data_IF_754964336969
#
_entry.id   IF_754964336969
#
_cell.length_a   1.000
_cell.length_b   1.000
_cell.length_c   1.000
_cell.angle_alpha   90.00
_cell.angle_beta   90.00
_cell.angle_gamma   90.00
#
_symmetry.space_group_name_H-M   'P 1'
#
loop_
_entity.id
_entity.type
_entity.pdbx_description
1 polymer ?
#
# COMPACT_ATOMS: atom_id res chain seq x y z
N UNK A 1 14.38 -7.21 40.14
CA UNK A 1 14.88 -8.69 40.13
C UNK A 1 15.77 -8.60 41.28
N UNK A 2 16.79 -8.01 41.87
CA UNK A 2 17.28 -8.53 42.54
C UNK A 2 16.63 -8.48 44.18
N UNK A 3 15.24 -8.15 44.59
CA UNK A 3 14.68 -7.90 45.49
C UNK A 3 14.05 -9.28 45.85
N UNK A 4 13.53 -9.95 45.17
CA UNK A 4 12.96 -11.48 45.08
C UNK A 4 13.34 -12.18 46.08
N UNK A 5 14.68 -12.01 45.95
CA UNK A 5 15.53 -13.42 46.13
C UNK A 5 15.43 -13.51 48.45
N UNK A 6 15.24 -12.49 48.95
CA UNK A 6 15.31 -12.70 50.35
C UNK A 6 14.10 -13.34 51.06
N UNK A 7 13.14 -13.51 50.32
CA UNK A 7 12.31 -14.23 50.75
C UNK A 7 11.88 -15.59 51.27
N UNK A 8 12.75 -16.49 50.20
CA UNK A 8 12.46 -17.87 49.93
C UNK A 8 13.64 -18.79 50.84
N UNK A 9 14.21 -18.22 52.01
CA UNK A 9 14.68 -18.82 52.79
C UNK A 9 15.85 -20.11 52.46
N UNK A 10 16.32 -20.38 51.32
CA UNK A 10 17.03 -21.27 50.83
C UNK A 10 18.15 -21.52 51.13
N UNK A 11 18.68 -21.99 51.87
CA UNK A 11 19.96 -22.49 52.32
C UNK A 11 20.74 -22.97 51.39
N UNK A 12 21.66 -21.95 50.04
CA UNK A 12 22.31 -22.32 49.11
C UNK A 12 23.40 -22.89 49.87
N UNK A 13 23.47 -23.92 49.58
CA UNK A 13 24.64 -25.44 50.63
C UNK A 13 26.37 -24.42 49.96
N UNK A 14 26.51 -24.61 50.88
CA UNK A 14 28.02 -23.94 50.96
C UNK A 14 29.10 -24.66 49.20
N UNK A 15 29.45 -24.07 48.17
CA UNK A 15 29.68 -24.19 47.47
C UNK A 15 31.46 -24.83 47.88
N UNK A 16 31.22 -26.20 47.56
CA UNK A 16 32.34 -26.83 48.22
C UNK A 16 33.42 -26.61 46.87
N UNK A 17 35.01 -26.44 47.20
CA UNK A 17 35.57 -26.00 46.14
C UNK A 17 35.81 -27.01 45.31
N UNK A 18 35.88 -26.86 43.67
CA UNK A 18 35.65 -27.91 43.07
C UNK A 18 37.13 -28.23 42.91
N UNK A 19 37.54 -29.19 43.95
CA UNK A 19 38.74 -29.99 43.15
C UNK A 19 39.20 -29.77 41.54
N UNK A 20 39.97 -29.09 41.26
CA UNK A 20 40.66 -28.79 39.84
C UNK A 20 41.68 -30.34 40.03
N UNK A 21 41.05 -31.43 39.35
CA UNK A 21 42.03 -32.68 39.06
C UNK A 21 42.53 -32.47 38.00
N UNK A 22 43.92 -31.73 37.86
CA UNK A 22 44.68 -31.49 37.12
C UNK A 22 45.04 -32.75 36.17
N UNK A 23 44.33 -32.87 35.31
CA UNK A 23 44.04 -33.87 33.81
C UNK A 23 45.44 -33.64 33.53
N UNK A 24 46.50 -34.46 33.13
CA UNK A 24 47.65 -34.43 32.60
C UNK A 24 47.27 -34.24 31.16
N UNK A 25 48.20 -32.38 30.95
CA UNK A 25 47.43 -32.18 29.28
C UNK A 25 48.53 -33.06 28.21
N UNK A 26 47.78 -34.00 27.93
CA UNK A 26 48.51 -34.73 26.88
C UNK A 26 48.28 -33.67 25.71
N UNK A 27 50.23 -33.42 25.24
CA UNK A 27 50.34 -32.51 24.35
C UNK A 27 50.29 -33.72 22.72
N UNK A 28 49.28 -33.47 22.11
CA UNK A 28 49.09 -34.19 20.80
C UNK A 28 49.70 -33.46 19.77
N UNK A 29 50.32 -33.66 19.90
CA UNK A 29 51.68 -33.25 18.68
C UNK A 29 51.20 -33.87 17.05
N UNK A 30 50.24 -33.22 16.89
CA UNK A 30 49.50 -33.50 15.38
C UNK A 30 50.02 -33.17 14.51
N UNK A 31 51.28 -34.24 13.57
CA UNK A 31 51.79 -33.76 12.09
C UNK A 31 50.98 -34.46 11.18
N UNK A 32 50.51 -32.92 10.47
CA UNK A 32 49.83 -33.27 9.28
C UNK A 32 50.02 -34.02 8.42
N UNK A 33 49.52 -35.12 7.86
CA UNK A 33 49.88 -35.79 7.10
C UNK A 33 50.36 -34.60 5.49
N UNK A 34 51.43 -35.52 4.74
CA UNK A 34 52.19 -34.62 3.44
C UNK A 34 51.18 -34.44 2.71
N UNK A 35 50.02 -35.27 2.33
CA UNK A 35 49.16 -34.34 1.65
C UNK A 35 47.98 -33.43 1.91
N UNK A 36 47.70 -32.87 2.71
CA UNK A 36 46.98 -32.04 3.41
C UNK A 36 46.95 -30.81 2.77
N UNK A 37 48.58 -29.99 2.36
CA UNK A 37 48.49 -28.94 1.42
C UNK A 37 47.69 -29.23 0.22
N UNK A 38 48.31 -30.20 -0.39
CA UNK A 38 47.74 -30.64 -1.76
C UNK A 38 46.58 -30.84 -1.62
N UNK A 39 45.65 -32.13 -0.65
CA UNK A 39 44.25 -32.03 -1.00
C UNK A 39 43.44 -30.19 -0.55
N UNK A 40 43.92 -29.43 0.18
CA UNK A 40 43.40 -28.36 0.73
C UNK A 40 43.44 -27.51 -1.08
N UNK A 41 44.44 -27.50 -1.75
CA UNK A 41 44.58 -26.47 -3.12
C UNK A 41 43.49 -27.23 -4.15
N UNK A 42 43.71 -28.82 -3.90
CA UNK A 42 42.73 -29.39 -4.74
C UNK A 42 41.08 -28.52 -4.96
N UNK A 43 40.72 -28.94 -3.07
CA UNK A 43 39.29 -28.80 -3.02
C UNK A 43 38.84 -27.05 -3.38
N UNK A 44 40.00 -25.95 -2.82
CA UNK A 44 39.85 -24.67 -3.42
C UNK A 44 39.48 -24.49 -4.62
N UNK A 45 40.36 -25.10 -5.75
CA UNK A 45 40.46 -24.91 -7.35
C UNK A 45 39.09 -25.78 -7.50
N UNK A 46 38.60 -26.78 -7.17
CA UNK A 46 37.32 -27.72 -7.73
C UNK A 46 36.07 -26.37 -7.00
N UNK A 47 36.05 -26.28 -5.68
CA UNK A 47 35.14 -24.96 -5.42
C UNK A 47 35.38 -23.81 -6.34
N UNK A 48 36.04 -23.05 -6.35
CA UNK A 48 36.26 -21.71 -6.86
C UNK A 48 35.69 -22.30 -8.58
N UNK A 49 36.17 -22.95 -9.33
CA UNK A 49 35.30 -23.95 -10.51
C UNK A 49 34.06 -24.39 -10.23
N UNK A 50 33.73 -24.53 -9.21
CA UNK A 50 31.78 -24.74 -9.07
C UNK A 50 31.54 -23.79 -9.11
N UNK A 51 31.76 -22.72 -8.15
CA UNK A 51 31.48 -21.14 -8.24
C UNK A 51 31.34 -20.44 -9.48
N UNK A 52 32.38 -20.89 -10.22
CA UNK A 52 32.60 -19.79 -11.73
C UNK A 52 31.75 -20.43 -12.61
N UNK A 53 31.15 -21.72 -12.67
CA UNK A 53 30.39 -22.99 -13.52
C UNK A 53 28.69 -22.20 -13.33
N UNK A 54 28.81 -22.05 -11.35
CA UNK A 54 27.23 -21.24 -11.11
C UNK A 54 26.98 -19.73 -11.59
N UNK A 55 27.77 -18.90 -11.71
CA UNK A 55 27.70 -17.47 -12.31
C UNK A 55 27.84 -17.56 -13.67
N UNK A 56 28.48 -18.51 -14.63
CA UNK A 56 28.57 -18.80 -15.86
C UNK A 56 27.65 -19.36 -16.02
N UNK A 57 26.98 -20.30 -16.42
CA UNK A 57 25.71 -21.33 -16.44
C UNK A 57 24.15 -20.22 -15.81
N UNK A 58 24.48 -19.17 -15.38
CA UNK A 58 23.15 -17.96 -15.24
C UNK A 58 23.43 -17.31 -16.31
N UNK A 59 24.01 -17.10 -17.48
CA UNK A 59 24.62 -16.14 -18.69
C UNK A 59 24.68 -16.63 -19.49
N UNK A 60 23.18 -17.11 -19.84
CA UNK A 60 22.78 -17.01 -21.41
C UNK A 60 21.99 -15.44 -21.47
N UNK A 61 23.02 -14.83 -21.81
CA UNK A 61 22.99 -13.15 -21.91
C UNK A 61 22.43 -13.23 -22.97
N UNK A 62 20.77 -13.30 -23.02
CA UNK A 62 19.72 -12.83 -24.44
C UNK A 62 18.31 -12.85 -23.68
N UNK A 63 18.35 -11.97 -22.42
CA UNK A 63 17.34 -11.05 -22.14
C UNK A 63 17.69 -9.38 -21.44
N UNK A 64 18.64 -9.83 -20.82
CA UNK A 64 18.96 -8.74 -19.82
C UNK A 64 19.50 -7.32 -20.41
N UNK A 65 19.73 -6.90 -21.73
CA UNK A 65 19.99 -5.69 -22.46
C UNK A 65 18.47 -5.10 -23.20
N UNK A 66 17.87 -6.17 -23.39
CA UNK A 66 16.68 -5.61 -23.84
C UNK A 66 15.76 -5.02 -22.71
N UNK A 67 15.83 -5.68 -21.42
CA UNK A 67 15.10 -5.35 -20.13
C UNK A 67 15.65 -3.88 -19.91
N UNK A 68 17.09 -3.93 -20.16
CA UNK A 68 17.88 -2.29 -19.75
C UNK A 68 17.51 -1.48 -20.42
N UNK A 69 16.97 -1.48 -21.66
CA UNK A 69 16.67 -0.83 -22.79
C UNK A 69 15.48 -0.40 -22.72
N UNK A 70 14.14 -1.22 -22.02
CA UNK A 70 12.87 -0.98 -21.80
C UNK A 70 12.78 -0.34 -20.22
N UNK A 71 13.60 -0.70 -19.54
CA UNK A 71 13.30 0.18 -18.04
C UNK A 71 14.18 1.42 -18.43
N UNK A 72 14.80 2.32 -19.19
CA UNK A 72 15.36 3.05 -19.59
C UNK A 72 14.39 4.17 -20.64
N UNK A 73 13.67 3.90 -21.55
CA UNK A 73 12.59 4.08 -21.91
C UNK A 73 11.70 4.64 -20.81
N UNK A 74 10.81 3.77 -20.22
CA UNK A 74 9.82 3.88 -19.11
C UNK A 74 10.77 5.12 -18.54
N UNK A 75 11.83 5.28 -18.11
CA UNK A 75 12.30 6.14 -17.03
C UNK A 75 12.49 7.60 -18.00
N UNK A 76 12.44 7.39 -19.21
CA UNK A 76 12.67 8.47 -19.92
C UNK A 76 10.96 9.43 -20.31
N UNK A 77 10.39 8.21 -20.26
CA UNK A 77 8.68 8.56 -20.46
C UNK A 77 8.28 9.09 -19.23
N UNK A 78 8.85 8.59 -18.19
CA UNK A 78 8.32 9.12 -16.65
C UNK A 78 8.94 10.35 -16.24
N UNK A 79 9.70 10.79 -16.71
CA UNK A 79 10.63 11.81 -16.80
C UNK A 79 10.04 12.79 -17.40
N UNK A 80 9.57 12.65 -18.75
CA UNK A 80 8.78 13.49 -19.36
C UNK A 80 6.94 14.29 -18.51
N UNK A 81 6.91 13.01 -18.41
CA UNK A 81 5.61 13.25 -17.59
C UNK A 81 6.03 14.19 -16.37
N UNK A 82 6.43 13.83 -15.45
CA UNK A 82 7.01 14.28 -14.36
C UNK A 82 7.55 16.35 -14.49
N UNK A 83 7.64 16.26 -15.70
CA UNK A 83 7.94 17.76 -16.22
C UNK A 83 6.84 18.68 -16.68
N UNK A 84 5.72 17.68 -17.16
CA UNK A 84 4.57 17.73 -17.64
C UNK A 84 3.88 17.93 -16.66
N UNK A 85 3.71 17.81 -15.92
CA UNK A 85 3.14 17.87 -14.39
C UNK A 85 3.76 18.71 -13.52
N UNK A 86 4.90 18.75 -13.12
CA UNK A 86 5.37 20.71 -12.87
C UNK A 86 4.67 22.07 -13.37
N UNK A 87 4.96 21.49 -15.19
CA UNK A 87 4.45 22.80 -16.21
C UNK A 87 3.45 22.95 -15.45
N UNK A 88 1.83 21.96 -15.11
CA UNK A 88 0.64 22.42 -14.66
C UNK A 88 0.20 22.66 -13.52
N UNK A 89 1.19 22.66 -12.61
CA UNK A 89 1.09 22.71 -11.37
C UNK A 89 1.85 24.79 -11.04
N UNK A 90 2.36 25.30 -12.00
CA UNK A 90 3.33 26.26 -12.00
C UNK A 90 2.36 26.94 -12.87
N UNK A 91 1.55 26.62 -13.86
CA UNK A 91 0.69 27.02 -14.10
C UNK A 91 -0.69 27.29 -13.29
N UNK A 92 -0.94 26.44 -12.58
CA UNK A 92 -2.15 26.70 -11.55
C UNK A 92 -1.67 27.85 -10.62
N UNK A 93 -0.75 27.22 -10.11
CA UNK A 93 -0.09 29.00 -8.99
C UNK A 93 -0.13 29.88 -9.32
N UNK A 94 -0.01 30.33 -10.61
CA UNK A 94 0.02 31.69 -11.71
C UNK A 94 -1.34 31.84 -11.45
N UNK A 95 -2.70 30.84 -12.14
CA UNK A 95 -3.77 31.26 -12.06
C UNK A 95 -4.34 31.83 -10.70
N UNK A 96 -3.97 31.12 -9.28
CA UNK A 96 -4.26 31.08 -8.08
C UNK A 96 -3.97 32.37 -7.46
N UNK A 97 -2.83 33.15 -7.87
CA UNK A 97 -2.34 34.37 -7.93
C UNK A 97 -2.90 35.38 -8.06
N UNK A 98 -3.07 35.27 -9.52
CA UNK A 98 -4.03 36.06 -10.70
C UNK A 98 -5.87 36.45 -9.76
N UNK A 99 -6.46 35.32 -8.89
CA UNK A 99 -7.63 35.49 -8.50
C UNK A 99 -6.99 36.15 -7.21
N UNK A 100 -5.89 35.89 -6.54
CA UNK A 100 -5.95 36.51 -4.97
C UNK A 100 -5.78 38.31 -5.45
N UNK A 101 -5.42 38.08 -6.55
CA UNK A 101 -5.26 39.90 -7.13
C UNK A 101 -6.42 40.47 -6.66
N UNK A 102 -7.30 39.56 -7.71
CA UNK A 102 -8.84 40.23 -8.43
C UNK A 102 -9.54 40.02 -6.82
N UNK A 103 -9.59 39.19 -5.98
CA UNK A 103 -10.05 39.66 -4.57
C UNK A 103 -9.54 40.61 -4.10
N UNK A 104 -8.23 40.56 -3.77
CA UNK A 104 -7.62 42.17 -3.47
C UNK A 104 -8.17 43.43 -3.34
N UNK A 105 -8.19 43.53 -5.37
CA UNK A 105 -9.29 44.40 -5.87
C UNK A 105 -10.46 44.50 -5.51
N UNK A 106 -11.41 43.97 -5.48
CA UNK A 106 -12.66 43.66 -5.00
C UNK A 106 -12.48 44.30 -3.66
N UNK A 107 -11.97 43.99 -2.50
CA UNK A 107 -11.96 44.14 -1.35
C UNK A 107 -11.66 45.56 -1.00
N UNK A 108 -10.64 46.35 -1.86
CA UNK A 108 -9.63 47.26 -1.83
C UNK A 108 -10.85 48.50 -2.20
N UNK A 109 -11.67 48.33 -2.84
CA UNK A 109 -12.91 48.75 -3.61
C UNK A 109 -13.83 49.37 -2.59
N UNK A 110 -13.74 51.04 -2.44
CA UNK A 110 -13.89 52.07 -1.81
C UNK A 110 -15.48 51.96 -1.76
N UNK A 111 -16.05 51.95 -1.01
CA UNK A 111 -18.12 51.88 -0.99
C UNK A 111 -17.62 53.13 -0.74
N UNK A 112 -18.07 53.65 -2.03
CA UNK A 112 -18.33 54.98 -2.55
C UNK A 112 -19.56 55.82 -2.44
N UNK A 113 -19.63 56.42 -1.09
CA UNK A 113 -20.91 56.93 -0.33
C UNK A 113 -21.61 57.02 -1.95
N UNK A 114 -22.97 56.80 -1.16
CA UNK A 114 -23.99 56.56 -2.55
C UNK A 114 -23.99 58.29 -2.15
N UNK A 115 -23.68 59.18 -3.64
CA UNK A 115 -23.85 60.48 -3.35
C UNK A 115 -25.29 60.86 -3.33
N UNK A 116 -26.11 61.06 -2.37
CA UNK A 116 -27.65 61.82 -2.68
C UNK A 116 -27.71 62.33 -3.56
N UNK A 117 -28.12 62.55 -4.77
CA UNK A 117 -28.76 63.00 -6.05
C UNK A 117 -29.64 63.77 -5.40
N UNK A 118 -29.64 65.11 -5.03
CA UNK A 118 -31.26 65.77 -4.97
C UNK A 118 -31.78 66.36 -6.24
N UNK A 119 -32.31 65.39 -6.29
CA UNK A 119 -33.64 66.27 -7.23
C UNK A 119 -33.30 65.88 -9.01
N UNK A 120 -34.05 65.23 -9.71
CA UNK A 120 -34.35 65.28 -10.72
C UNK A 120 -35.41 64.50 -10.72
N UNK A 121 -36.66 64.37 -11.36
CA UNK A 121 -37.81 64.08 -11.96
C UNK A 121 -38.02 62.09 -11.79
N UNK A 122 -38.61 61.45 -11.15
CA UNK A 122 -38.78 60.49 -11.36
C UNK A 122 -39.05 60.01 -12.85
N UNK A 123 -38.42 58.81 -13.29
CA UNK A 123 -38.92 58.17 -14.56
C UNK A 123 -39.69 57.12 -13.89
N UNK A 124 -40.91 57.02 -14.87
CA UNK A 124 -42.00 56.52 -14.65
C UNK A 124 -41.65 55.00 -14.36
N UNK A 125 -42.72 54.54 -12.72
CA UNK A 125 -42.40 53.24 -12.16
C UNK A 125 -42.64 51.95 -13.69
N UNK A 126 -41.49 51.61 -14.49
CA UNK A 126 -41.78 50.35 -14.96
C UNK A 126 -42.14 49.60 -13.69
N UNK A 127 -42.86 48.90 -13.41
CA UNK A 127 -43.82 47.75 -12.96
C UNK A 127 -42.88 46.87 -13.71
N UNK A 128 -41.80 46.11 -13.76
CA UNK A 128 -41.23 44.93 -13.72
C UNK A 128 -42.53 43.98 -12.96
N UNK A 129 -43.72 43.40 -13.98
CA UNK A 129 -44.31 42.38 -13.65
C UNK A 129 -43.78 41.19 -13.38
N UNK A 130 -43.54 40.95 -12.12
CA UNK A 130 -43.22 39.85 -11.41
C UNK A 130 -43.99 38.47 -11.04
N UNK A 131 -45.42 38.69 -12.05
CA UNK A 131 -46.53 37.30 -12.07
C UNK A 131 -45.92 36.41 -13.02
N UNK A 132 -44.63 36.80 -14.46
CA UNK A 132 -44.61 35.82 -15.22
C UNK A 132 -43.55 34.72 -15.62
N UNK A 133 -42.69 34.43 -14.08
CA UNK A 133 -41.56 33.70 -13.98
C UNK A 133 -41.71 32.67 -13.30
N UNK A 134 -43.11 32.12 -12.87
CA UNK A 134 -43.79 30.70 -12.21
C UNK A 134 -43.62 29.90 -13.27
N UNK A 135 -42.10 29.79 -13.94
CA UNK A 135 -41.55 27.95 -14.75
C UNK A 135 -40.35 28.02 -14.76
N UNK A 136 -39.42 28.62 -13.52
CA UNK A 136 -37.83 28.70 -13.02
C UNK A 136 -38.36 26.61 -13.06
N UNK A 137 -37.86 25.90 -13.57
CA UNK A 137 -37.53 24.16 -13.07
C UNK A 137 -36.77 24.38 -11.76
N UNK A 138 -37.78 24.14 -10.35
CA UNK A 138 -37.16 23.93 -8.99
C UNK A 138 -36.37 22.93 -9.46
N UNK A 139 -35.02 23.00 -9.65
CA UNK A 139 -33.78 22.60 -9.60
C UNK A 139 -34.34 21.75 -8.07
N UNK A 140 -34.57 20.87 -8.31
CA UNK A 140 -34.71 19.50 -7.00
C UNK A 140 -33.26 19.29 -6.91
N UNK A 141 -33.29 20.46 -5.17
CA UNK A 141 -31.82 20.39 -4.82
C UNK A 141 -32.02 19.06 -4.42
N UNK A 142 -31.16 17.90 -4.61
CA UNK A 142 -31.34 16.75 -4.86
C UNK A 142 -31.39 16.57 -3.31
N UNK A 143 -32.00 15.66 -2.56
CA UNK A 143 -31.84 15.17 -1.41
C UNK A 143 -30.21 15.21 -0.66
N UNK A 144 -30.03 15.99 0.26
CA UNK A 144 -28.14 15.49 0.73
C UNK A 144 -27.72 13.86 0.92
N UNK A 145 -27.94 13.88 -0.48
CA UNK A 145 -26.65 12.30 -0.59
C UNK A 145 -25.86 13.19 -0.28
N UNK A 146 -25.55 12.11 1.15
CA UNK A 146 -23.80 12.52 1.99
C UNK A 146 -22.81 12.92 0.33
N UNK A 147 -22.48 13.87 0.60
CA UNK A 147 -21.62 14.27 -0.58
C UNK A 147 -20.36 12.99 -0.92
N UNK A 148 -20.39 12.13 -1.75
CA UNK A 148 -19.12 11.49 -2.00
C UNK A 148 -18.01 11.70 -1.57
N UNK A 149 -17.23 11.67 -0.12
CA UNK A 149 -15.76 12.07 0.04
C UNK A 149 -15.18 11.47 -1.34
N UNK A 150 -14.97 12.24 -2.24
CA UNK A 150 -13.66 12.42 -3.61
C UNK A 150 -12.85 12.14 -2.80
N UNK A 151 -12.18 10.89 -2.13
CA UNK A 151 -10.96 11.11 -1.47
C UNK A 151 -10.92 10.25 -2.71
N UNK A 152 -9.97 11.12 -3.93
CA UNK A 152 -9.45 10.39 -5.23
C UNK A 152 -8.18 11.47 -5.41
N UNK A 153 -7.38 11.98 -4.24
CA UNK A 153 -6.40 12.44 -4.84
C UNK A 153 -5.33 11.25 -5.24
N UNK A 154 -5.19 11.11 -6.08
CA UNK A 154 -4.16 9.81 -6.80
C UNK A 154 -2.64 10.57 -6.02
N UNK A 155 -2.70 10.36 -4.95
CA UNK A 155 -1.61 10.06 -3.97
C UNK A 155 -1.67 8.66 -2.84
N UNK A 156 -0.32 8.52 -3.06
CA UNK A 156 -0.12 7.26 -2.27
C UNK A 156 -1.69 6.45 -1.51
N UNK A 157 -2.10 5.64 -1.63
CA UNK A 157 -2.76 5.64 -0.35
C UNK A 157 -2.44 5.53 0.86
N UNK A 158 -2.58 5.81 1.89
CA UNK A 158 -2.13 6.11 2.91
C UNK A 158 -1.81 4.72 4.21
N UNK A 159 -2.76 3.75 3.26
CA UNK A 159 -2.21 2.32 3.42
C UNK A 159 -1.32 1.53 2.84
N UNK A 160 -0.05 2.37 1.71
CA UNK A 160 0.73 1.37 1.70
C UNK A 160 1.71 1.15 2.70
N UNK A 161 2.04 0.04 2.47
CA UNK A 161 3.32 -0.53 3.56
C UNK A 161 4.54 -0.64 2.99
N UNK A 162 4.77 -0.33 2.01
CA UNK A 162 6.22 -1.15 1.20
C UNK A 162 6.77 -2.38 1.69
N UNK A 163 5.49 -3.60 2.27
CA UNK A 163 5.98 -4.36 2.43
C UNK A 163 5.63 -5.12 3.69
N UNK A 164 5.75 -3.59 4.60
CA UNK A 164 5.83 -4.03 6.03
C UNK A 164 4.68 -4.56 6.63
N UNK A 165 4.31 -5.28 7.50
CA UNK A 165 3.25 -5.71 8.52
C UNK A 165 3.13 -4.42 9.58
N UNK A 166 2.12 -3.51 9.09
CA UNK A 166 2.18 -2.44 10.05
C UNK A 166 0.35 -2.24 10.62
N UNK A 167 -0.67 -3.04 9.89
CA UNK A 167 -1.98 -2.64 9.65
C UNK A 167 -2.92 -4.18 10.02
N UNK A 168 -3.54 -4.32 11.02
CA UNK A 168 -4.13 -5.53 11.45
C UNK A 168 -5.87 -4.62 10.91
N UNK A 169 -6.77 -5.78 10.40
CA UNK A 169 -8.60 -5.63 10.74
C UNK A 169 -8.81 -4.68 11.61
N UNK A 170 -8.85 -4.54 12.65
CA UNK A 170 -8.82 -3.59 13.81
C UNK A 170 -8.61 -2.56 13.48
N UNK A 171 -7.55 -1.91 12.82
CA UNK A 171 -7.17 -0.74 12.75
C UNK A 171 -7.83 0.22 11.47
N UNK A 172 -8.69 0.10 10.99
CA UNK A 172 -10.08 0.41 10.54
C UNK A 172 -11.13 0.88 10.66
N UNK A 173 -11.54 1.43 10.68
CA UNK A 173 -13.17 1.68 11.00
C UNK A 173 -14.32 1.14 10.52
N UNK A 174 -13.79 0.63 8.97
CA UNK A 174 -15.10 -0.25 8.18
C UNK A 174 -14.30 -1.03 7.13
N UNK A 175 -15.06 -2.44 6.74
CA UNK A 175 -14.35 -3.18 5.84
C UNK A 175 -13.99 -2.42 4.67
N UNK A 176 -14.63 -1.51 4.17
CA UNK A 176 -14.38 -0.32 3.03
C UNK A 176 -12.86 0.01 2.82
N UNK A 177 -13.03 0.19 4.46
CA UNK A 177 -11.46 1.11 4.75
C UNK A 177 -10.44 0.15 4.76
N UNK A 178 -10.22 -1.22 5.39
CA UNK A 178 -9.35 -2.19 5.19
C UNK A 178 -9.24 -2.70 3.55
N UNK A 179 -10.45 -2.89 3.00
CA UNK A 179 -10.18 -3.09 1.29
C UNK A 179 -9.69 -2.03 0.59
N UNK A 180 -9.67 -0.99 0.72
CA UNK A 180 -8.49 0.59 0.05
C UNK A 180 -7.04 0.02 0.48
N UNK A 181 -6.83 -0.26 1.86
CA UNK A 181 -5.30 -0.96 2.40
C UNK A 181 -5.09 -2.04 1.59
N UNK A 182 -6.07 -3.10 1.29
CA UNK A 182 -6.26 -4.38 0.67
C UNK A 182 -4.88 -3.77 -0.70
N UNK A 183 -6.35 -3.05 -1.74
CA UNK A 183 -5.90 -2.55 -2.81
C UNK A 183 -5.01 -1.94 -3.14
N UNK A 184 -4.18 -0.91 -1.94
CA UNK A 184 -2.86 -0.52 -2.19
C UNK A 184 -1.73 -0.99 -1.95
N UNK A 185 -1.60 -2.07 -1.44
CA UNK A 185 -0.42 -3.05 -1.26
C UNK A 185 -0.30 -4.49 -2.09
N UNK A 186 -0.86 -4.55 -3.48
CA UNK A 186 -0.98 -5.25 -4.57
C UNK A 186 0.18 -4.79 -5.02
N UNK A 187 1.19 -5.80 -5.75
CA UNK A 187 1.03 -7.49 -5.21
C UNK A 187 1.34 -7.86 -3.92
N UNK A 188 0.41 -8.56 -3.26
CA UNK A 188 1.01 -9.22 -1.76
C UNK A 188 0.01 -8.59 -0.64
N UNK A 189 0.38 -9.20 0.26
CA UNK A 189 -0.49 -8.77 1.92
C UNK A 189 0.37 -8.66 3.14
N UNK A 190 1.30 -8.06 2.98
CA UNK A 190 1.88 -7.54 4.09
C UNK A 190 1.49 -7.22 5.20
N UNK A 191 0.43 -7.48 5.41
CA UNK A 191 -0.34 -6.69 6.82
C UNK A 191 -1.67 -8.18 7.08
N UNK A 192 -1.73 -8.95 6.13
CA UNK A 192 -2.43 -10.20 6.53
C UNK A 192 -3.87 -9.73 6.43
N UNK A 193 -4.98 -8.97 5.75
CA UNK A 193 -6.12 -8.44 5.65
C UNK A 193 -7.20 -9.47 4.82
N UNK A 194 -6.46 -10.12 4.31
CA UNK A 194 -7.05 -11.06 3.33
C UNK A 194 -6.70 -12.51 3.91
N UNK A 195 -7.04 -13.16 4.65
CA UNK A 195 -6.40 -14.45 5.51
C UNK A 195 -6.31 -15.56 4.02
N UNK A 196 -7.71 -15.90 3.58
CA UNK A 196 -8.00 -16.63 2.84
C UNK A 196 -7.95 -16.65 1.23
N UNK A 197 -7.51 -15.20 0.93
CA UNK A 197 -6.84 -15.05 -0.23
C UNK A 197 -7.90 -14.84 -1.07
N UNK A 198 -8.98 -14.44 -0.86
CA UNK A 198 -10.17 -14.36 -2.05
C UNK A 198 -10.23 -13.07 -2.62
N UNK A 199 -9.08 -11.47 -2.37
CA UNK A 199 -9.07 -10.55 -2.70
C UNK A 199 -9.62 -10.02 -1.48
N UNK A 200 -10.78 -10.22 -0.47
CA UNK A 200 -11.56 -9.46 0.15
C UNK A 200 -10.97 -9.27 2.04
N UNK A 201 -11.02 -8.20 1.83
CA UNK A 201 -9.90 -7.84 3.35
C UNK A 201 -11.14 -7.99 4.42
N UNK A 202 -10.63 -8.79 5.17
CA UNK A 202 -11.35 -8.68 7.22
C UNK A 202 -12.56 -9.08 7.07
N UNK A 203 -13.20 -10.03 5.72
CA UNK A 203 -14.36 -10.35 5.70
C UNK A 203 -14.89 -11.04 7.27
N UNK A 204 -14.15 -12.05 7.96
CA UNK A 204 -14.37 -12.25 8.97
C UNK A 204 -14.05 -11.52 10.49
N UNK A 205 -14.26 -10.00 10.50
CA UNK A 205 -14.51 -9.53 11.35
C UNK A 205 -16.08 -8.96 11.05
N UNK A 206 -16.95 -8.37 12.76
CA UNK A 206 -17.25 -7.57 12.53
C UNK A 206 -17.49 -6.45 12.99
N UNK A 207 -17.83 -5.43 12.15
CA UNK A 207 -17.45 -4.30 12.15
C UNK A 207 -18.84 -3.18 12.58
N UNK A 208 -18.99 -1.87 12.88
CA UNK A 208 -20.71 -2.07 13.24
C UNK A 208 -21.50 -1.77 11.98
N UNK A 209 -22.61 -1.99 12.64
CA UNK A 209 -23.77 -1.90 11.61
C UNK A 209 -24.00 -1.90 10.83
N UNK A 210 -23.67 -0.26 10.95
CA UNK A 210 -23.98 0.35 9.79
C UNK A 210 -22.51 1.16 9.28
N UNK A 211 -21.46 0.37 9.00
CA UNK A 211 -20.02 0.99 8.53
C UNK A 211 -20.04 0.30 7.26
N UNK A 212 -19.48 0.65 6.27
CA UNK A 212 -19.22 0.63 4.97
C UNK A 212 -18.87 -0.30 4.94
N UNK A 213 -19.15 -1.11 3.62
CA UNK A 213 -18.48 -2.83 3.58
C UNK A 213 -17.95 -2.42 1.72
N UNK A 214 -16.72 -2.68 1.27
CA UNK A 214 -16.74 -3.48 0.04
C UNK A 214 -16.25 -4.32 0.19
N UNK A 215 -17.15 -5.99 -0.51
CA UNK A 215 -17.19 -6.66 -1.23
C UNK A 215 -16.40 -7.51 -2.31
N UNK A 216 -16.02 -5.97 -3.56
CA UNK A 216 -15.21 -5.93 -4.47
C UNK A 216 -14.57 -6.93 -4.51
N UNK A 217 -13.70 -8.07 -5.21
CA UNK A 217 -12.40 -8.47 -5.08
C UNK A 217 -11.71 -7.69 -5.52
N UNK A 218 -10.09 -7.51 -4.93
CA UNK A 218 -9.21 -6.59 -5.73
C UNK A 218 -8.13 -7.62 -6.68
N UNK A 219 -8.32 -7.26 -7.94
CA UNK A 219 -7.09 -8.08 -8.45
C UNK A 219 -6.00 -8.32 -8.68
N UNK A 220 -5.49 -9.16 -8.24
CA UNK A 220 -3.63 -9.35 -8.15
C UNK A 220 -3.49 -10.46 -7.73
N UNK A 221 -3.61 -11.00 -6.53
CA UNK A 221 -2.82 -12.13 -5.83
C UNK A 221 -3.00 -13.29 -6.43
N UNK A 222 -4.17 -13.83 -6.78
CA UNK A 222 -4.31 -14.92 -7.45
C UNK A 222 -4.64 -15.15 -9.17
N UNK A 223 -3.96 -15.52 -9.92
CA UNK A 223 -4.36 -15.84 -11.24
C UNK A 223 -5.83 -16.35 -11.47
N UNK A 224 -5.97 -16.35 -12.75
CA UNK A 224 -7.67 -17.29 -13.16
C UNK A 224 -8.29 -18.00 -12.46
N UNK A 225 -7.94 -18.57 -11.11
CA UNK A 225 -8.52 -19.73 -10.38
C UNK A 225 -9.67 -18.92 -9.96
N UNK A 226 -9.57 -18.00 -9.15
CA UNK A 226 -10.74 -17.35 -8.08
C UNK A 226 -12.39 -16.99 -8.93
N UNK A 227 -12.63 -17.11 -10.31
CA UNK A 227 -13.06 -17.53 -11.05
C UNK A 227 -13.78 -18.16 -11.25
N UNK A 228 -13.42 -19.71 -10.32
CA UNK A 228 -14.42 -20.79 -11.13
C UNK A 228 -15.23 -20.89 -9.72
N UNK A 229 -16.82 -21.05 -9.88
CA UNK A 229 -17.87 -21.87 -9.70
C UNK A 229 -18.52 -21.84 -8.61
N UNK A 230 -19.75 -20.59 -8.78
CA UNK A 230 -21.22 -20.36 -7.80
C UNK A 230 -21.04 -21.21 -9.32
N UNK A 231 -20.89 -22.03 -9.64
CA UNK A 231 -21.78 -23.34 -10.45
C UNK A 231 -22.34 -24.81 -9.80
N UNK A 232 -23.26 -25.26 -9.66
CA UNK A 232 -23.82 -26.22 -9.25
C UNK A 232 -22.92 -27.54 -9.53
N UNK A 233 -22.85 -28.15 -8.14
CA UNK A 233 -22.40 -29.50 -7.84
C UNK A 233 -22.77 -30.58 -8.79
N UNK A 234 -22.24 -31.18 -9.96
CA UNK A 234 -23.14 -31.92 -10.35
C UNK A 234 -22.82 -33.63 -9.55
N UNK A 235 -23.84 -34.17 -9.41
CA UNK A 235 -24.39 -35.36 -8.85
C UNK A 235 -23.35 -36.36 -9.59
N UNK A 236 -22.58 -36.93 -8.71
CA UNK A 236 -21.89 -38.11 -8.85
C UNK A 236 -23.26 -39.02 -9.34
N UNK A 237 -23.49 -39.35 -10.52
CA UNK A 237 -23.87 -40.83 -10.74
C UNK A 237 -22.99 -41.74 -10.96
N UNK A 238 -22.66 -42.49 -9.52
CA UNK A 238 -22.48 -44.09 -10.75
C UNK A 238 -23.38 -44.73 -10.93
N UNK A 239 -22.59 -44.87 -12.25
CA UNK A 239 -23.53 -46.73 -12.59
C UNK A 239 -21.92 -47.68 -13.05
N UNK A 240 -21.85 -48.46 -12.22
CA UNK A 240 -21.73 -49.86 -13.08
C UNK A 240 -22.82 -50.44 -14.23
N UNK A 241 -21.57 -51.03 -14.99
CA UNK A 241 -22.01 -51.57 -16.26
C UNK A 241 -21.16 -52.15 -17.08
N UNK A 242 -20.68 -53.19 -16.94
CA UNK A 242 -20.29 -54.28 -17.71
C UNK A 242 -19.26 -54.13 -18.78
N UNK A 243 -18.16 -54.93 -18.65
CA UNK A 243 -17.25 -55.32 -19.97
C UNK A 243 -17.94 -56.70 -19.82
N UNK A 244 -17.99 -57.36 -21.47
CA UNK A 244 -17.61 -58.83 -21.71
C UNK A 244 -16.06 -58.43 -22.06
#
# INVERSE_FOLDING_TARGET
>A
MAELAAELGVELPAAGEPEVVARPRHHYSWHPPRWLPLALVVGAAIWAAGIWWMFGHTGSSEPVHDHAAALSDEVATFNEKVDGLSKQVAALGQERDALAQRVAALEARPIAPTAATPGTTAPAVVQMDLRGASSAPRAAYPPYEAAPFASTTAGTSRYFTNGVDRYNCSSFASQAEAQEALAANVPGDPNRLDMNGNGVACEDITYAANAPKNLTPVAGRYGPAASVESGAMPAQGVDDAQRP
#
